data_IF_281343406251
#
_entry.id   IF_281343406251
#
_cell.length_a   1.000
_cell.length_b   1.000
_cell.length_c   1.000
_cell.angle_alpha   90.00
_cell.angle_beta   90.00
_cell.angle_gamma   90.00
#
_symmetry.space_group_name_H-M   'P 1'
#
loop_
_entity.id
_entity.type
_entity.pdbx_description
1 polymer ?
#
# COMPACT_ATOMS: atom_id res chain seq x y z
N UNK A 1 -2.17 8.70 12.18
CA UNK A 1 -0.87 8.91 11.45
C UNK A 1 -0.41 7.38 10.51
N UNK A 2 -0.30 7.47 9.05
CA UNK A 2 0.53 6.94 8.66
C UNK A 2 1.69 7.73 7.00
N UNK A 3 2.27 7.06 7.24
CA UNK A 3 3.59 7.20 6.04
C UNK A 3 4.35 6.08 5.78
N UNK A 4 5.31 6.67 4.47
CA UNK A 4 6.26 5.78 4.30
C UNK A 4 6.98 6.56 3.11
N UNK A 5 7.93 5.63 2.38
CA UNK A 5 9.12 6.27 1.54
C UNK A 5 9.08 5.01 0.51
N UNK A 6 8.66 5.54 -0.28
CA UNK A 6 9.21 5.28 -1.71
C UNK A 6 11.02 4.93 -2.29
N UNK A 7 11.24 4.21 -2.76
CA UNK A 7 12.74 3.79 -3.03
C UNK A 7 13.09 3.22 -4.58
N UNK A 8 14.08 3.86 -5.31
CA UNK A 8 14.51 2.70 -6.76
C UNK A 8 15.32 1.59 -6.37
N UNK A 9 15.35 0.77 -7.18
CA UNK A 9 15.89 -0.34 -7.32
C UNK A 9 17.41 -0.27 -6.70
N UNK A 10 17.98 1.16 -6.40
CA UNK A 10 18.85 0.67 -5.87
C UNK A 10 19.16 1.48 -4.50
N UNK A 11 17.88 1.29 -3.75
CA UNK A 11 17.48 2.08 -2.41
C UNK A 11 17.63 3.15 -1.90
N UNK A 12 17.59 3.64 -3.40
CA UNK A 12 17.85 5.47 -3.08
C UNK A 12 16.47 5.94 -3.01
N UNK A 13 16.39 6.99 -2.11
CA UNK A 13 15.25 7.42 -1.65
C UNK A 13 13.94 8.39 -2.63
N UNK A 14 12.99 7.98 -3.62
CA UNK A 14 12.77 8.96 -4.41
C UNK A 14 11.59 9.59 -4.15
N UNK A 15 11.10 9.34 -3.23
CA UNK A 15 9.71 10.21 -2.15
C UNK A 15 9.30 9.85 -1.09
N UNK A 16 9.23 10.67 0.18
CA UNK A 16 8.69 10.44 1.05
C UNK A 16 7.40 11.07 1.10
N UNK A 17 6.27 10.57 1.73
CA UNK A 17 4.54 10.80 2.02
C UNK A 17 4.51 10.29 3.60
N UNK A 18 3.58 11.51 3.90
CA UNK A 18 2.65 11.01 5.29
C UNK A 18 1.20 11.78 5.08
N UNK A 19 -0.07 11.29 6.12
CA UNK A 19 -0.96 11.30 5.85
C UNK A 19 -1.70 11.04 6.95
N UNK A 20 -2.75 12.23 7.59
CA UNK A 20 -3.00 12.38 9.16
C UNK A 20 -4.25 11.60 8.79
N UNK A 21 -4.58 10.49 9.21
CA UNK A 21 -5.62 9.76 9.13
C UNK A 21 -7.05 10.14 10.38
N UNK A 22 -6.33 10.96 11.32
CA UNK A 22 -7.58 10.83 12.58
C UNK A 22 -7.42 9.90 13.23
N UNK A 23 -8.52 9.11 13.57
CA UNK A 23 -8.84 7.85 14.33
C UNK A 23 -9.33 6.75 13.37
N UNK A 24 -8.02 6.51 13.33
CA UNK A 24 -8.29 4.67 12.77
C UNK A 24 -7.46 3.82 12.98
N UNK A 25 -7.96 2.78 13.52
CA UNK A 25 -7.31 0.80 13.54
C UNK A 25 -5.87 1.12 13.13
N UNK A 26 -5.00 0.75 13.95
CA UNK A 26 -3.27 0.32 13.26
C UNK A 26 -3.30 -0.26 11.72
N UNK A 27 -4.28 -1.21 11.64
CA UNK A 27 -4.14 -1.77 10.61
C UNK A 27 -5.14 -1.47 9.43
N UNK A 28 -5.88 -0.08 9.57
CA UNK A 28 -6.58 0.52 8.45
C UNK A 28 -5.38 1.68 8.39
N UNK A 29 -4.12 2.03 9.42
CA UNK A 29 -3.47 3.03 8.69
C UNK A 29 -2.41 2.28 7.84
N UNK A 30 -2.33 1.32 8.25
CA UNK A 30 -1.31 0.27 6.94
C UNK A 30 -1.62 0.41 5.81
N UNK A 31 -3.11 -0.37 5.43
CA UNK A 31 -3.85 -0.35 4.34
C UNK A 31 -4.15 0.78 3.54
N UNK A 32 -3.91 2.16 4.75
CA UNK A 32 -4.39 3.68 3.73
C UNK A 32 -2.60 3.33 3.50
N UNK A 33 -1.46 3.17 4.48
CA UNK A 33 -0.16 3.44 3.80
C UNK A 33 0.53 2.73 2.55
N UNK A 34 -0.20 1.91 2.10
CA UNK A 34 -0.01 1.27 0.74
C UNK A 34 -0.54 1.74 0.19
N UNK A 35 -2.04 2.07 0.72
CA UNK A 35 -3.17 2.68 -0.69
C UNK A 35 -2.21 3.84 -0.87
N UNK A 36 -2.05 4.83 -0.63
CA UNK A 36 -0.73 5.81 -0.96
C UNK A 36 0.16 5.78 -1.70
N UNK A 37 1.01 5.00 -1.40
CA UNK A 37 1.95 4.08 -1.90
C UNK A 37 1.73 3.82 -3.44
N UNK A 38 0.93 2.66 -3.49
CA UNK A 38 0.66 2.95 -5.14
C UNK A 38 0.20 3.69 -5.77
N UNK A 39 -0.37 4.57 -5.31
CA UNK A 39 -1.42 5.77 -5.83
C UNK A 39 -0.09 6.76 -6.40
N UNK A 40 0.88 7.05 -5.41
CA UNK A 40 1.85 7.85 -6.14
C UNK A 40 2.55 7.42 -6.89
N UNK A 41 3.05 5.67 -7.14
CA UNK A 41 3.78 4.78 -8.15
C UNK A 41 2.74 4.99 -9.14
N UNK A 42 1.85 4.75 -9.56
CA UNK A 42 1.35 4.92 -10.49
C UNK A 42 1.00 6.38 -10.91
N UNK A 43 1.22 7.29 -10.37
CA UNK A 43 1.12 8.65 -10.59
C UNK A 43 2.56 9.21 -11.22
N UNK A 44 3.50 8.29 -10.90
CA UNK A 44 5.12 8.36 -11.38
C UNK A 44 5.00 7.24 -12.57
N UNK A 45 4.26 6.73 -13.29
CA UNK A 45 4.28 5.75 -13.99
C UNK A 45 5.51 4.46 -14.14
N UNK A 46 6.11 4.58 -12.82
CA UNK A 46 6.50 3.22 -12.40
C UNK A 46 5.75 1.99 -12.67
N UNK A 47 6.37 0.77 -13.02
CA UNK A 47 6.23 -0.43 -13.31
C UNK A 47 6.94 -1.62 -12.52
N UNK A 48 6.48 -2.61 -11.93
CA UNK A 48 7.03 -3.63 -11.19
C UNK A 48 6.84 -2.52 -10.10
N UNK A 49 6.40 -2.63 -8.45
CA UNK A 49 6.31 -2.42 -7.34
C UNK A 49 6.26 -3.54 -6.25
N UNK A 50 7.84 -3.29 -5.51
CA UNK A 50 8.24 -4.48 -4.12
C UNK A 50 7.00 -3.73 -2.80
N UNK A 51 6.06 -3.65 -2.62
CA UNK A 51 5.78 -3.58 -1.15
C UNK A 51 6.37 -4.03 0.11
N UNK A 52 6.67 -3.14 1.25
CA UNK A 52 7.10 -4.01 2.53
C UNK A 52 6.71 -3.15 3.59
N UNK A 53 5.52 -3.91 4.14
CA UNK A 53 5.15 -4.06 5.04
C UNK A 53 5.01 -4.26 6.24
N UNK A 54 5.25 -4.02 7.41
CA UNK A 54 5.88 -4.46 9.10
C UNK A 54 4.66 -5.52 9.55
N UNK A 55 3.28 -5.14 9.07
CA UNK A 55 2.30 -5.75 9.52
C UNK A 55 2.03 -6.95 8.67
N UNK A 56 2.55 -8.17 8.83
CA UNK A 56 1.83 -9.61 9.03
C UNK A 56 0.22 -9.45 8.20
N UNK A 57 -0.74 -8.97 9.07
CA UNK A 57 -1.81 -9.05 8.75
C UNK A 57 -2.39 -8.17 7.51
N UNK A 58 -1.86 -6.77 7.36
CA UNK A 58 -2.14 -6.03 6.05
C UNK A 58 -1.35 -6.98 4.93
N UNK A 59 0.26 -7.34 5.01
CA UNK A 59 0.59 -8.64 3.74
C UNK A 59 -0.99 -9.48 3.63
N UNK A 60 -0.94 -9.89 4.56
CA UNK A 60 -1.90 -11.28 4.31
C UNK A 60 -3.22 -10.89 3.60
N UNK A 61 -4.09 -9.73 4.03
CA UNK A 61 -5.18 -8.82 3.17
C UNK A 61 -4.79 -8.64 1.72
N UNK A 62 -3.75 -7.93 1.85
CA UNK A 62 -3.30 -7.64 0.21
C UNK A 62 -3.15 -9.02 -1.31
N UNK A 63 -2.19 -9.89 -0.19
CA UNK A 63 -1.95 -10.91 -0.94
C UNK A 63 -3.48 -12.15 -1.34
N UNK A 64 -3.94 -11.94 -0.23
CA UNK A 64 -4.97 -13.09 -0.88
C UNK A 64 -6.08 -12.23 0.38
N UNK A 65 -7.16 -11.58 -0.64
CA UNK A 65 -8.65 -11.12 0.19
C UNK A 65 -9.44 -11.80 0.83
N UNK A 66 -9.14 -13.35 0.46
CA UNK A 66 -10.03 -14.19 1.30
C UNK A 66 -9.98 -14.67 2.65
N UNK A 67 -8.41 -14.80 2.68
CA UNK A 67 -7.97 -14.99 3.87
C UNK A 67 -8.36 -14.09 5.20
N UNK A 68 -8.99 -12.64 5.10
CA UNK A 68 -9.13 -12.07 5.90
C UNK A 68 -10.41 -12.07 6.17
N UNK A 69 -11.13 -12.27 5.21
CA UNK A 69 -12.83 -12.43 5.56
C UNK A 69 -13.35 -10.96 5.48
N UNK A 70 -12.57 -9.97 5.47
CA UNK A 70 -12.97 -8.35 5.52
C UNK A 70 -13.13 -7.92 4.19
N UNK A 71 -14.27 -7.92 4.37
CA UNK A 71 -15.40 -7.28 2.96
C UNK A 71 -14.66 -5.55 2.68
N UNK A 72 -13.24 -5.37 3.23
CA UNK A 72 -13.10 -3.74 2.97
C UNK A 72 -13.23 -3.18 1.66
N UNK A 73 -13.11 -1.91 1.44
CA UNK A 73 -13.04 -1.31 0.19
C UNK A 73 -11.63 -1.10 -0.24
N UNK A 74 -11.11 -0.52 0.67
CA UNK A 74 -9.69 -0.20 1.31
C UNK A 74 -9.00 -1.59 0.10
N UNK A 75 -9.08 -2.62 0.99
CA UNK A 75 -8.15 -3.75 0.43
C UNK A 75 -8.89 -3.79 -1.50
N UNK A 76 -9.96 -3.44 -1.33
CA UNK A 76 -10.45 -3.81 -3.00
C UNK A 76 -9.77 -2.90 -3.72
N UNK A 77 -9.30 -1.57 -3.24
CA UNK A 77 -8.91 -0.34 -4.24
C UNK A 77 -7.70 -0.75 -4.32
N UNK A 78 -6.83 -1.33 -3.36
CA UNK A 78 -5.33 -1.66 -3.09
C UNK A 78 -4.92 -3.02 -4.08
N UNK A 79 -6.05 -4.06 -4.09
CA UNK A 79 -5.91 -4.94 -5.57
C UNK A 79 -6.17 -4.03 -6.83
N UNK A 80 -7.14 -3.30 -6.84
CA UNK A 80 -7.26 -2.45 -8.13
C UNK A 80 -6.19 -2.05 -8.69
N UNK A 81 -5.19 -1.53 -8.14
CA UNK A 81 -3.97 -0.62 -8.42
C UNK A 81 -3.52 -1.45 -8.58
N UNK A 82 -2.99 -2.76 -7.48
CA UNK A 82 -1.72 -4.17 -7.85
C UNK A 82 -1.99 -4.33 -9.39
N UNK A 83 -3.45 -5.02 -9.57
CA UNK A 83 -3.67 -5.52 -11.27
C UNK A 83 -3.13 -4.51 -12.15
N UNK A 84 -3.42 -3.17 -12.47
CA UNK A 84 -2.90 -2.24 -13.50
C UNK A 84 -1.27 -1.35 -13.02
N UNK A 85 -0.76 -2.08 -12.23
CA UNK A 85 0.85 -1.85 -12.43
C UNK A 85 1.50 -2.75 -12.69
N UNK A 86 1.21 -3.81 -13.59
CA UNK A 86 2.13 -5.59 -13.91
C UNK A 86 2.59 -5.70 -13.08
N UNK A 87 2.95 -6.97 -13.70
CA UNK A 87 4.19 -7.79 -12.81
C UNK A 87 5.60 -6.67 -12.51
#
# INVERSE_FOLDING_TARGET
CSGGVIRNGNEEWIVGYNRYLGNYSVFDAELWDILDELTIIQDMHYAGVKIQADSLEAVNAIQDPSLTGLNSTLVKDIHLLLNNIGP
#
